data_IF_172170233707
#
_entry.id   IF_172170233707
#
_cell.length_a   1.000
_cell.length_b   1.000
_cell.length_c   1.000
_cell.angle_alpha   90.00
_cell.angle_beta   90.00
_cell.angle_gamma   90.00
#
_symmetry.space_group_name_H-M   'P 1'
#
loop_
_entity.id
_entity.type
_entity.pdbx_description
1 polymer ?
#
# COMPACT_ATOMS: atom_id res chain seq x y z
N UNK A 1 -53.30 -103.48 59.68
CA UNK A 1 -53.90 -102.80 59.80
C UNK A 1 -54.15 -101.13 59.13
N UNK A 2 -54.91 -100.38 58.89
CA UNK A 2 -55.06 -99.06 58.96
C UNK A 2 -54.09 -97.92 58.08
N UNK A 3 -55.06 -97.58 57.44
CA UNK A 3 -56.17 -96.60 56.98
C UNK A 3 -55.79 -95.74 56.55
N UNK A 4 -56.57 -95.26 54.75
CA UNK A 4 -57.03 -94.15 54.68
C UNK A 4 -56.03 -92.70 54.30
N UNK A 5 -56.02 -91.95 53.72
CA UNK A 5 -56.84 -91.87 52.74
C UNK A 5 -56.19 -90.38 51.69
N UNK A 6 -57.42 -90.35 50.80
CA UNK A 6 -57.58 -89.34 49.75
C UNK A 6 -57.09 -88.35 49.15
N UNK A 7 -56.86 -87.64 48.00
CA UNK A 7 -57.81 -87.42 47.23
C UNK A 7 -57.50 -86.86 45.76
N UNK A 8 -57.72 -87.18 44.63
CA UNK A 8 -58.80 -86.82 44.00
C UNK A 8 -58.79 -85.66 43.59
N UNK A 9 -57.74 -84.84 42.77
CA UNK A 9 -57.86 -83.92 41.92
C UNK A 9 -59.17 -83.81 40.95
N UNK A 10 -60.25 -83.87 41.55
CA UNK A 10 -61.17 -84.08 40.41
C UNK A 10 -61.28 -83.01 39.50
N UNK A 11 -61.07 -83.21 38.44
CA UNK A 11 -61.45 -81.97 37.30
C UNK A 11 -63.03 -82.05 37.46
N UNK A 12 -63.06 -80.60 38.03
CA UNK A 12 -64.49 -80.49 38.27
C UNK A 12 -64.50 -78.65 38.83
N UNK A 13 -64.43 -77.87 38.06
CA UNK A 13 -64.61 -76.09 38.47
C UNK A 13 -64.35 -75.76 36.65
N UNK A 14 -64.74 -75.23 36.32
CA UNK A 14 -65.01 -74.46 35.03
C UNK A 14 -63.30 -73.86 34.36
N UNK A 15 -63.42 -73.59 33.52
CA UNK A 15 -62.15 -72.55 33.15
C UNK A 15 -61.45 -71.35 33.37
N UNK A 16 -62.43 -71.14 34.51
CA UNK A 16 -61.36 -69.60 35.38
C UNK A 16 -61.15 -70.27 36.96
N UNK A 17 -61.04 -71.79 36.90
CA UNK A 17 -60.64 -72.32 38.47
C UNK A 17 -59.37 -73.49 38.37
N UNK A 18 -58.87 -73.43 37.32
CA UNK A 18 -57.39 -73.66 36.82
C UNK A 18 -56.15 -72.62 37.17
N UNK A 19 -55.20 -72.93 37.98
CA UNK A 19 -54.17 -71.84 38.57
C UNK A 19 -53.54 -71.81 37.37
N UNK A 20 -53.10 -73.03 36.48
CA UNK A 20 -52.35 -72.95 35.30
C UNK A 20 -52.46 -72.26 34.36
N UNK A 21 -53.61 -71.63 34.07
CA UNK A 21 -54.78 -70.92 33.25
C UNK A 21 -54.24 -69.29 33.19
N UNK A 22 -54.52 -68.90 34.61
CA UNK A 22 -54.26 -67.65 34.99
C UNK A 22 -52.61 -67.73 34.86
N UNK A 23 -51.85 -68.77 35.30
CA UNK A 23 -50.69 -68.14 35.12
C UNK A 23 -50.07 -68.25 33.67
N UNK A 24 -50.77 -68.63 32.68
CA UNK A 24 -50.45 -68.40 31.28
C UNK A 24 -50.87 -67.17 30.69
N UNK A 25 -51.90 -66.30 31.44
CA UNK A 25 -52.69 -65.09 31.31
C UNK A 25 -51.87 -64.21 31.80
N UNK A 26 -51.27 -64.39 32.80
CA UNK A 26 -50.51 -63.12 33.18
C UNK A 26 -48.90 -63.57 32.00
N UNK A 27 -48.41 -64.67 32.17
CA UNK A 27 -47.23 -64.36 30.84
C UNK A 27 -47.37 -63.97 30.04
N UNK A 28 -48.50 -64.58 29.32
CA UNK A 28 -48.88 -63.25 27.66
C UNK A 28 -48.57 -62.03 27.63
N UNK A 29 -49.77 -61.39 29.03
CA UNK A 29 -49.95 -60.22 29.29
C UNK A 29 -48.64 -59.49 29.65
N UNK A 30 -47.75 -60.14 30.74
CA UNK A 30 -46.07 -59.92 30.68
C UNK A 30 -45.64 -59.54 29.57
N UNK A 31 -45.54 -60.62 28.82
CA UNK A 31 -44.81 -60.66 27.14
C UNK A 31 -45.42 -59.71 26.10
N UNK A 32 -46.56 -59.09 25.87
CA UNK A 32 -46.96 -58.20 25.31
C UNK A 32 -46.05 -56.87 25.71
N UNK A 33 -46.39 -56.72 27.41
CA UNK A 33 -45.89 -55.80 27.80
C UNK A 33 -44.52 -55.48 27.91
N UNK A 34 -43.51 -56.35 27.95
CA UNK A 34 -42.49 -56.34 28.24
C UNK A 34 -41.60 -56.40 26.57
N UNK A 35 -42.16 -56.99 26.17
CA UNK A 35 -41.77 -57.07 24.55
C UNK A 35 -41.88 -55.74 23.71
N UNK A 36 -42.98 -55.12 23.85
CA UNK A 36 -43.53 -53.52 23.14
C UNK A 36 -42.34 -52.65 24.09
N UNK A 37 -42.28 -52.43 25.30
CA UNK A 37 -41.11 -51.91 26.32
C UNK A 37 -39.69 -52.15 25.36
N UNK A 38 -39.17 -53.13 25.28
CA UNK A 38 -37.77 -54.27 24.64
C UNK A 38 -37.62 -53.47 23.37
N UNK A 39 -38.95 -53.60 22.32
CA UNK A 39 -38.89 -53.42 20.80
C UNK A 39 -38.50 -51.86 20.90
N UNK A 40 -39.17 -51.15 21.52
CA UNK A 40 -39.11 -49.61 21.52
C UNK A 40 -38.39 -48.89 21.85
N UNK A 41 -37.51 -49.55 23.00
CA UNK A 41 -35.98 -49.39 23.43
C UNK A 41 -34.75 -49.46 22.04
N UNK A 42 -34.74 -50.37 21.74
CA UNK A 42 -33.84 -51.39 20.74
C UNK A 42 -34.04 -50.32 19.44
N UNK A 43 -35.28 -50.20 19.02
CA UNK A 43 -35.65 -49.48 17.91
C UNK A 43 -34.98 -47.83 18.17
N UNK A 44 -35.82 -47.27 19.51
CA UNK A 44 -34.83 -46.06 19.65
C UNK A 44 -33.63 -46.06 19.43
N UNK A 45 -32.67 -46.55 20.50
CA UNK A 45 -31.44 -46.29 20.24
C UNK A 45 -30.64 -46.61 19.00
N UNK A 46 -31.24 -47.65 18.22
CA UNK A 46 -30.94 -47.34 16.69
C UNK A 46 -31.01 -46.28 15.59
N UNK A 47 -32.22 -45.64 15.92
CA UNK A 47 -32.49 -44.46 15.45
C UNK A 47 -31.47 -43.53 16.08
N UNK A 48 -31.31 -43.33 17.17
CA UNK A 48 -30.36 -42.09 17.74
C UNK A 48 -28.74 -42.66 17.53
N UNK A 49 -28.63 -43.96 16.97
CA UNK A 49 -27.14 -44.40 16.40
C UNK A 49 -27.05 -43.82 14.71
N UNK A 50 -28.61 -44.20 14.43
CA UNK A 50 -28.47 -43.64 12.69
C UNK A 50 -28.35 -42.14 12.49
N UNK A 51 -29.09 -41.66 13.58
CA UNK A 51 -29.35 -40.29 13.53
C UNK A 51 -27.92 -39.34 13.96
N UNK A 52 -26.91 -39.79 14.56
CA UNK A 52 -25.90 -39.48 15.13
C UNK A 52 -24.68 -39.84 13.94
N UNK A 53 -25.31 -40.51 13.27
CA UNK A 53 -24.12 -40.80 12.13
C UNK A 53 -24.44 -39.95 10.90
N UNK A 54 -25.72 -39.78 10.71
CA UNK A 54 -26.17 -38.71 9.92
C UNK A 54 -25.66 -37.08 9.64
N UNK A 55 -25.77 -36.90 11.18
CA UNK A 55 -25.43 -35.79 12.12
C UNK A 55 -23.82 -35.60 11.59
N UNK A 56 -22.99 -36.43 12.25
CA UNK A 56 -21.63 -36.79 11.61
C UNK A 56 -20.90 -36.29 10.59
N UNK A 57 -22.04 -37.38 9.52
CA UNK A 57 -21.48 -37.35 8.40
C UNK A 57 -21.96 -36.08 7.56
N UNK A 58 -22.52 -35.50 8.03
CA UNK A 58 -23.44 -34.11 7.05
C UNK A 58 -22.33 -32.91 7.76
N UNK A 59 -21.75 -33.17 9.46
CA UNK A 59 -20.73 -32.34 9.80
C UNK A 59 -19.49 -32.45 9.04
N UNK A 60 -19.32 -33.36 8.65
CA UNK A 60 -17.99 -33.69 7.94
C UNK A 60 -17.70 -33.69 6.64
N UNK A 61 -18.99 -33.41 5.84
CA UNK A 61 -19.04 -33.28 4.10
C UNK A 61 -19.23 -31.42 4.41
N UNK A 62 -19.49 -30.74 5.18
CA UNK A 62 -19.70 -29.25 5.53
C UNK A 62 -17.82 -28.88 6.11
N UNK A 63 -17.97 -29.58 6.59
CA UNK A 63 -16.70 -29.35 7.00
C UNK A 63 -15.02 -29.18 5.78
N UNK A 64 -15.26 -30.40 5.29
CA UNK A 64 -14.73 -30.57 4.18
C UNK A 64 -15.10 -29.85 2.71
N UNK A 65 -16.61 -29.29 2.85
CA UNK A 65 -16.61 -28.25 1.74
C UNK A 65 -16.45 -26.80 1.73
N UNK A 66 -16.26 -26.54 3.43
CA UNK A 66 -15.58 -25.26 3.67
C UNK A 66 -13.99 -25.44 3.79
N UNK A 67 -13.41 -26.25 3.74
CA UNK A 67 -12.04 -26.48 4.00
C UNK A 67 -11.76 -26.15 2.65
N UNK A 68 -12.32 -26.64 1.34
CA UNK A 68 -12.06 -27.14 -0.14
C UNK A 68 -13.05 -25.24 -0.30
N UNK A 69 -13.50 -24.44 -0.13
CA UNK A 69 -13.57 -23.28 -0.51
C UNK A 69 -12.39 -22.43 0.42
N UNK A 70 -11.77 -22.84 1.68
CA UNK A 70 -11.01 -21.60 1.99
C UNK A 70 -9.51 -21.98 1.23
N UNK A 71 -9.48 -23.28 0.72
CA UNK A 71 -8.32 -23.65 -0.47
C UNK A 71 -8.21 -22.68 -1.36
N UNK A 72 -9.56 -22.74 -2.31
CA UNK A 72 -9.46 -22.64 -3.40
C UNK A 72 -9.65 -20.72 -3.35
N UNK A 73 -10.33 -19.97 -1.91
CA UNK A 73 -9.94 -18.46 -2.20
C UNK A 73 -8.46 -18.62 -1.61
N UNK A 74 -8.06 -18.96 -1.38
CA UNK A 74 -6.43 -19.12 -0.91
C UNK A 74 -5.58 -19.21 -1.98
N UNK A 75 -6.31 -20.11 -2.80
CA UNK A 75 -5.09 -19.99 -4.29
C UNK A 75 -5.57 -19.31 -4.91
N UNK A 76 -6.47 -18.65 -4.72
CA UNK A 76 -7.21 -17.20 -5.83
C UNK A 76 -6.35 -16.25 -5.30
N UNK A 77 -6.67 -15.62 -3.87
CA UNK A 77 -5.85 -14.24 -3.15
C UNK A 77 -4.23 -14.57 -3.76
N UNK A 78 -3.95 -15.56 -3.36
CA UNK A 78 -2.01 -15.81 -4.42
C UNK A 78 -1.74 -15.90 -5.28
N UNK A 79 -2.77 -16.44 -6.21
CA UNK A 79 -2.78 -15.69 -7.84
C UNK A 79 -2.91 -14.26 -7.84
N UNK A 80 -3.94 -13.30 -7.34
CA UNK A 80 -3.93 -12.18 -7.34
C UNK A 80 -2.66 -11.40 -6.38
N UNK A 81 -2.51 -11.40 -5.23
CA UNK A 81 -1.64 -10.84 -5.24
C UNK A 81 -0.56 -11.15 -5.68
N UNK A 82 -0.40 -12.19 -6.56
CA UNK A 82 0.79 -12.07 -7.45
C UNK A 82 1.00 -11.31 -8.44
N UNK A 83 -0.18 -11.59 -9.17
CA UNK A 83 -0.51 -10.20 -10.24
C UNK A 83 -0.21 -9.01 -9.68
N UNK A 84 -0.76 -8.68 -8.20
CA UNK A 84 -1.16 -7.05 -8.28
C UNK A 84 0.50 -6.76 -7.70
N UNK A 85 1.39 -7.94 -7.20
CA UNK A 85 2.62 -7.33 -6.84
C UNK A 85 3.89 -7.00 -8.35
N UNK A 86 3.55 -8.21 -9.16
CA UNK A 86 4.15 -8.11 -10.66
C UNK A 86 3.33 -7.23 -11.10
N UNK A 87 2.21 -6.06 -11.75
CA UNK A 87 1.96 -4.82 -11.40
C UNK A 87 2.57 -3.58 -10.54
N UNK A 88 2.62 -3.53 -9.35
CA UNK A 88 3.26 -2.72 -8.53
C UNK A 88 4.40 -2.44 -9.26
N UNK A 89 5.33 -3.58 -9.44
CA UNK A 89 6.77 -3.53 -9.91
C UNK A 89 7.08 -2.90 -11.34
N UNK A 90 6.13 -3.33 -12.18
CA UNK A 90 6.18 -3.02 -13.51
C UNK A 90 5.48 -1.15 -13.85
N UNK A 91 4.99 -1.14 -13.10
CA UNK A 91 4.40 0.78 -12.38
C UNK A 91 5.57 1.28 -12.28
N UNK A 92 6.28 0.74 -10.89
CA UNK A 92 7.14 1.48 -10.26
C UNK A 92 8.67 1.47 -11.12
N UNK A 93 9.20 0.86 -11.86
CA UNK A 93 9.80 0.64 -13.12
C UNK A 93 9.36 1.96 -14.06
N UNK A 94 8.16 1.71 -14.61
CA UNK A 94 7.98 2.90 -16.02
C UNK A 94 8.05 4.11 -15.09
N UNK A 95 7.63 4.38 -13.94
CA UNK A 95 7.01 5.75 -13.27
C UNK A 95 8.72 6.03 -12.91
N UNK A 96 9.51 5.14 -12.86
CA UNK A 96 11.30 5.72 -12.12
C UNK A 96 12.05 5.81 -13.95
N UNK A 97 11.68 5.15 -14.77
CA UNK A 97 11.91 5.32 -16.27
C UNK A 97 11.38 7.30 -17.03
N UNK A 98 9.87 7.30 -16.48
CA UNK A 98 9.22 8.64 -16.69
C UNK A 98 10.33 9.68 -16.56
N UNK A 99 10.54 9.27 -14.73
CA UNK A 99 11.30 10.44 -13.88
C UNK A 99 12.42 10.41 -14.16
N UNK A 100 13.36 9.38 -14.76
CA UNK A 100 14.84 10.43 -15.09
C UNK A 100 14.77 10.56 -16.34
N UNK A 101 13.81 10.51 -17.50
CA UNK A 101 13.81 11.13 -18.82
C UNK A 101 13.04 12.29 -18.56
N UNK A 102 12.46 12.91 -17.68
CA UNK A 102 12.09 13.96 -16.97
C UNK A 102 13.11 14.62 -16.48
N UNK A 103 13.92 14.21 -15.69
CA UNK A 103 15.38 14.84 -14.53
C UNK A 103 16.44 14.87 -15.32
N UNK A 104 16.34 14.30 -16.45
CA UNK A 104 17.24 14.52 -17.68
C UNK A 104 17.30 15.73 -18.49
N UNK A 105 15.58 16.13 -18.92
CA UNK A 105 15.77 16.89 -19.36
C UNK A 105 15.36 18.92 -19.03
N UNK A 106 15.27 18.63 -17.22
CA UNK A 106 15.46 19.24 -16.75
C UNK A 106 16.38 19.39 -16.22
N UNK A 107 17.59 18.77 -16.12
CA UNK A 107 18.88 19.27 -16.18
C UNK A 107 20.00 19.87 -17.39
N UNK A 108 19.60 19.28 -18.57
CA UNK A 108 20.16 19.90 -19.62
C UNK A 108 19.02 21.76 -19.79
N UNK A 109 17.92 21.37 -19.55
CA UNK A 109 17.63 23.00 -19.36
C UNK A 109 18.25 24.17 -18.52
N UNK A 110 18.29 23.30 -17.15
CA UNK A 110 18.88 24.08 -16.61
C UNK A 110 20.56 24.12 -16.76
N UNK A 111 21.03 23.32 -17.36
CA UNK A 111 22.57 23.81 -17.47
C UNK A 111 22.45 24.69 -18.50
N UNK A 112 21.83 24.35 -19.80
CA UNK A 112 21.65 25.38 -20.73
C UNK A 112 21.61 26.96 -20.45
N UNK A 113 20.77 27.01 -19.23
CA UNK A 113 20.58 28.52 -18.64
C UNK A 113 21.36 28.86 -17.87
N UNK A 114 22.60 28.11 -16.91
CA UNK A 114 23.52 28.33 -16.39
C UNK A 114 24.46 29.29 -17.35
N UNK A 115 24.41 28.21 -18.43
CA UNK A 115 25.42 28.47 -19.42
C UNK A 115 25.37 30.08 -20.20
N UNK A 116 24.22 30.16 -20.19
CA UNK A 116 23.78 31.40 -20.81
C UNK A 116 23.76 32.48 -19.67
N UNK A 117 23.24 32.80 -18.47
CA UNK A 117 23.99 33.01 -17.48
C UNK A 117 25.56 33.63 -16.95
N UNK A 118 26.32 32.52 -17.60
CA UNK A 118 27.49 32.70 -17.02
C UNK A 118 27.91 33.16 -17.79
N UNK A 119 27.90 33.33 -19.30
CA UNK A 119 27.90 34.05 -20.99
C UNK A 119 27.65 35.79 -21.11
N UNK A 120 26.69 35.56 -20.13
CA UNK A 120 25.58 37.30 -19.92
C UNK A 120 26.53 37.98 -18.94
N UNK A 121 27.15 37.54 -18.21
CA UNK A 121 27.97 37.82 -16.69
C UNK A 121 28.79 37.74 -17.17
N UNK A 122 29.68 37.19 -18.06
CA UNK A 122 31.16 37.15 -18.99
C UNK A 122 31.29 38.55 -19.68
N UNK A 123 30.43 38.80 -20.49
CA UNK A 123 30.03 40.19 -21.36
C UNK A 123 29.57 41.28 -20.83
N UNK A 124 28.70 41.15 -19.54
CA UNK A 124 28.82 42.21 -18.29
C UNK A 124 30.39 43.29 -18.07
N UNK A 125 30.89 41.40 -17.54
CA UNK A 125 32.54 41.60 -17.06
C UNK A 125 33.48 42.37 -17.85
N UNK A 126 33.13 42.13 -19.07
CA UNK A 126 34.39 42.40 -20.17
C UNK A 126 33.82 44.17 -20.84
N UNK A 127 32.27 44.03 -20.76
CA UNK A 127 32.08 45.44 -20.60
C UNK A 127 32.75 46.68 -19.83
N UNK A 128 31.96 46.48 -18.49
CA UNK A 128 32.92 46.44 -17.43
C UNK A 128 34.14 47.60 -17.74
N UNK A 129 35.33 46.35 -17.46
CA UNK A 129 36.81 46.10 -17.79
C UNK A 129 37.06 47.42 -18.70
N UNK A 130 36.21 47.08 -19.99
CA UNK A 130 36.44 48.16 -21.37
C UNK A 130 36.45 49.72 -20.50
N UNK A 131 35.41 49.69 -19.81
CA UNK A 131 35.05 51.32 -19.52
C UNK A 131 36.19 51.21 -18.44
N UNK A 132 36.66 50.72 -17.35
CA UNK A 132 37.85 50.62 -16.74
C UNK A 132 38.39 51.19 -17.57
N UNK A 133 39.67 49.92 -18.14
CA UNK A 133 40.28 50.97 -19.36
C UNK A 133 40.67 52.28 -20.04
N UNK A 134 39.17 52.17 -20.45
CA UNK A 134 39.04 53.43 -21.48
C UNK A 134 39.35 54.56 -20.23
N UNK A 135 38.55 54.72 -18.97
CA UNK A 135 38.64 55.76 -17.72
C UNK A 135 40.08 55.98 -17.82
N UNK A 136 41.01 54.78 -17.11
CA UNK A 136 41.96 54.85 -16.79
C UNK A 136 42.60 55.38 -17.66
N UNK A 137 42.83 54.93 -18.92
CA UNK A 137 43.35 56.02 -20.18
C UNK A 137 43.46 57.35 -19.96
N UNK A 138 42.06 57.65 -20.00
CA UNK A 138 41.38 59.32 -19.73
C UNK A 138 42.11 59.92 -18.90
N UNK A 139 42.62 58.89 -17.29
CA UNK A 139 42.94 59.96 -16.71
C UNK A 139 44.24 60.23 -16.57
N UNK A 140 44.98 58.83 -17.37
CA UNK A 140 46.60 59.50 -17.90
C UNK A 140 46.60 60.26 -18.25
N UNK A 141 46.04 60.67 -19.35
CA UNK A 141 46.29 61.20 -20.46
C UNK A 141 45.96 63.14 -19.88
N UNK A 142 44.47 62.78 -19.19
CA UNK A 142 44.90 64.06 -18.69
C UNK A 142 45.67 64.95 -17.52
N UNK A 143 46.28 63.54 -16.38
CA UNK A 143 47.82 63.77 -16.03
C UNK A 143 48.79 64.30 -16.29
N UNK A 144 48.67 63.54 -17.78
CA UNK A 144 50.28 63.75 -18.52
C UNK A 144 50.02 65.24 -19.51
N UNK A 145 48.91 65.60 -19.35
CA UNK A 145 48.46 67.27 -20.50
C UNK A 145 48.32 68.19 -18.78
N UNK A 146 48.03 67.50 -17.99
CA UNK A 146 48.58 68.88 -16.91
C UNK A 146 50.02 68.75 -16.58
N UNK A 147 50.48 67.76 -16.50
CA UNK A 147 52.08 68.03 -16.10
C UNK A 147 53.01 69.21 -17.47
N UNK A 148 52.24 68.76 -18.66
CA UNK A 148 53.47 69.32 -19.65
C UNK A 148 52.67 71.12 -19.81
N UNK A 149 51.50 71.34 -19.80
CA UNK A 149 50.73 72.72 -19.40
C UNK A 149 51.59 73.02 -18.29
N UNK A 150 51.91 72.82 -16.88
CA UNK A 150 52.51 73.13 -15.96
C UNK A 150 54.13 73.40 -16.41
N UNK A 151 54.65 72.42 -17.05
CA UNK A 151 55.66 73.13 -17.96
C UNK A 151 55.57 74.03 -18.36
N UNK A 152 55.04 74.13 -19.90
CA UNK A 152 55.11 75.04 -20.77
C UNK A 152 54.79 76.33 -20.43
N UNK A 153 53.43 76.30 -19.60
CA UNK A 153 53.54 77.78 -19.06
C UNK A 153 53.99 78.20 -17.86
N UNK A 154 55.33 77.59 -17.26
CA UNK A 154 56.35 78.01 -16.46
C UNK A 154 57.25 78.85 -17.67
N UNK A 155 57.16 78.40 -18.58
CA UNK A 155 58.11 79.25 -19.92
C UNK A 155 57.34 80.01 -20.40
N UNK A 156 58.63 80.99 -20.82
CA UNK A 156 57.78 82.66 -21.65
C UNK A 156 56.67 82.50 -22.50
N UNK A 157 56.12 81.08 -22.60
CA UNK A 157 54.86 81.20 -23.52
C UNK A 157 53.82 81.15 -22.82
N UNK A 158 53.93 80.93 -21.43
CA UNK A 158 52.53 81.23 -20.62
C UNK A 158 51.88 82.80 -20.90
N UNK A 159 53.44 83.43 -20.48
CA UNK A 159 52.61 84.95 -21.04
C UNK A 159 52.20 85.70 -22.13
N UNK A 160 53.27 84.87 -23.08
CA UNK A 160 52.26 85.15 -24.03
C UNK A 160 51.29 84.81 -24.55
N UNK A 161 50.46 83.88 -24.10
CA UNK A 161 49.38 83.01 -24.44
C UNK A 161 47.98 83.76 -23.44
N UNK A 162 48.75 84.75 -22.48
CA UNK A 162 47.91 85.51 -21.49
C UNK A 162 48.07 86.69 -22.24
N UNK A 163 48.79 87.17 -22.53
CA UNK A 163 48.52 88.43 -23.54
C UNK A 163 47.73 88.32 -24.65
N UNK A 164 48.18 87.04 -25.45
CA UNK A 164 47.05 86.91 -26.85
C UNK A 164 45.24 86.60 -26.63
N UNK A 165 45.27 85.33 -24.62
CA UNK A 165 44.12 85.71 -24.51
C UNK A 165 43.37 87.49 -24.46
N UNK A 166 43.80 88.20 -23.42
CA UNK A 166 43.83 89.61 -22.94
C UNK A 166 43.65 90.27 -24.48
N UNK A 167 44.46 89.73 -25.79
CA UNK A 167 43.96 90.50 -27.25
C UNK A 167 42.67 90.05 -27.47
N UNK A 168 42.22 88.86 -27.46
CA UNK A 168 41.08 88.14 -28.23
C UNK A 168 40.04 88.67 -27.27
N UNK A 169 39.68 88.87 -25.79
CA UNK A 169 38.50 88.99 -25.03
C UNK A 169 37.86 90.56 -26.19
N UNK A 170 38.22 91.82 -26.69
CA UNK A 170 37.69 92.27 -26.96
C UNK A 170 37.07 91.98 -28.27
N UNK A 171 37.42 90.50 -29.14
CA UNK A 171 36.71 90.31 -30.27
C UNK A 171 35.15 88.97 -30.08
N UNK A 172 34.93 88.66 -28.45
CA UNK A 172 33.92 87.64 -28.05
C UNK A 172 33.00 88.67 -27.15
N UNK A 173 33.58 89.64 -27.16
CA UNK A 173 32.69 91.05 -26.59
C UNK A 173 31.71 91.93 -27.10
N UNK A 174 31.72 91.54 -28.81
CA UNK A 174 30.49 92.56 -29.69
C UNK A 174 29.61 90.82 -29.83
#
# INVERSE_FOLDING_TARGET
>A
MISTAWAADAHGGGFFSDPNLWVAVAFIIFLVLTGKMMIKGITKMLDDRTALIRRTLSEAEKLRAEAQKARDEAQKNLAESATLAEGIVAQAKAEAERLTQHAAEEREALIARREQQARDRIAQAEAQATREVRNLAVDVALTATRTLLREQVGSAKGTALIEEAIADLPRRLH
#
